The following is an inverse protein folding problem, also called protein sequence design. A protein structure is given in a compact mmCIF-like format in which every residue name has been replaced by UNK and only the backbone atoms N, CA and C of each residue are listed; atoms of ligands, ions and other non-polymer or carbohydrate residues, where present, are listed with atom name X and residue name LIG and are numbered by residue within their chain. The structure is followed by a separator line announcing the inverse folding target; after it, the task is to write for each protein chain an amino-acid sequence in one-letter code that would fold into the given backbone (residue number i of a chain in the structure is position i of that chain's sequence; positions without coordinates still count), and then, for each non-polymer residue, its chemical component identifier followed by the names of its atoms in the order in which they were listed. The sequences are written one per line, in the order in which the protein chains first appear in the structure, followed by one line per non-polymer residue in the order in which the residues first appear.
data_IF_692136966635
#
_entry.id   IF_692136966635
#
_cell.length_a   1.000
_cell.length_b   1.000
_cell.length_c   1.000
_cell.angle_alpha   90.00
_cell.angle_beta   90.00
_cell.angle_gamma   90.00
#
_symmetry.space_group_name_H-M   'P 1'
#
loop_
_entity.id
_entity.type
_entity.pdbx_description
1 polymer ?
#
# COMPACT_ATOMS: atom_id res chain seq x y z
N UNK A 1 2.26 -21.67 2.19
CA UNK A 1 2.07 -20.77 1.46
C UNK A 1 3.47 -20.14 0.52
N UNK A 2 3.12 -19.77 -0.94
CA UNK A 2 4.58 -19.28 -1.54
C UNK A 2 3.57 -18.16 -2.73
N UNK A 3 5.01 -17.34 -2.80
CA UNK A 3 4.84 -16.11 -3.47
C UNK A 3 6.12 -16.68 -4.54
N UNK A 4 5.66 -15.96 -6.00
CA UNK A 4 5.98 -15.89 -7.04
C UNK A 4 6.60 -14.64 -7.35
N UNK A 5 8.16 -14.35 -7.29
CA UNK A 5 8.32 -12.64 -7.38
C UNK A 5 8.70 -12.51 -8.61
N UNK A 6 8.84 -11.07 -8.69
CA UNK A 6 8.86 -10.21 -9.63
C UNK A 6 9.90 -10.61 -11.25
N UNK A 7 10.89 -11.58 -10.55
CA UNK A 7 12.07 -12.35 -11.51
C UNK A 7 11.63 -13.88 -11.88
N UNK A 8 10.83 -14.05 -10.78
CA UNK A 8 9.88 -15.37 -11.16
C UNK A 8 10.31 -16.58 -9.96
N UNK A 9 10.92 -16.11 -9.15
CA UNK A 9 12.15 -16.95 -8.01
C UNK A 9 10.46 -17.79 -7.08
N UNK A 10 10.10 -18.31 -6.90
CA UNK A 10 9.22 -19.14 -6.14
C UNK A 10 9.56 -19.37 -4.90
N UNK A 11 9.49 -18.45 -3.52
CA UNK A 11 9.46 -18.27 -1.89
C UNK A 11 8.37 -19.33 -1.62
N UNK A 12 8.71 -19.88 -0.64
CA UNK A 12 7.88 -20.86 0.08
C UNK A 12 8.06 -20.03 1.44
N UNK A 13 6.86 -19.59 1.97
CA UNK A 13 6.53 -19.47 3.59
C UNK A 13 6.58 -20.25 4.49
N UNK A 14 7.20 -20.48 5.77
CA UNK A 14 7.13 -21.04 6.54
C UNK A 14 6.37 -20.48 7.57
N UNK A 15 5.23 -19.78 6.86
CA UNK A 15 4.04 -19.59 8.07
C UNK A 15 3.24 -20.38 8.76
N UNK A 16 3.55 -21.07 10.57
CA UNK A 16 3.01 -22.23 10.95
C UNK A 16 1.32 -21.53 11.25
N UNK A 17 0.42 -22.25 10.84
CA UNK A 17 -1.03 -21.94 11.50
C UNK A 17 -1.44 -20.99 12.42
N UNK A 18 -0.55 -21.14 13.57
CA UNK A 18 -0.49 -20.43 14.63
C UNK A 18 0.05 -19.30 14.32
N UNK A 19 0.92 -18.65 14.13
CA UNK A 19 1.18 -16.66 14.08
C UNK A 19 0.31 -16.55 13.15
N UNK A 20 -0.53 -17.29 12.28
CA UNK A 20 -1.63 -16.54 10.95
C UNK A 20 -2.68 -16.87 11.93
N UNK A 21 -3.09 -18.30 12.44
CA UNK A 21 -4.33 -17.98 12.82
C UNK A 21 -4.56 -17.17 14.27
N UNK A 22 -3.80 -16.65 15.53
CA UNK A 22 -3.94 -16.72 16.38
C UNK A 22 -4.64 -14.79 16.30
N UNK A 23 -4.07 -14.07 15.42
CA UNK A 23 -4.91 -13.37 15.07
C UNK A 23 -5.79 -12.79 13.72
N UNK A 24 -6.17 -13.90 13.55
CA UNK A 24 -6.62 -13.53 11.80
C UNK A 24 -7.87 -15.19 11.70
N UNK A 25 -8.82 -15.30 12.47
CA UNK A 25 -9.68 -16.35 11.87
C UNK A 25 -9.91 -16.33 10.36
N UNK A 26 -10.15 -14.84 10.01
CA UNK A 26 -10.34 -14.73 8.33
C UNK A 26 -9.41 -14.66 7.71
N UNK A 27 -7.98 -14.17 7.92
CA UNK A 27 -7.10 -13.89 7.65
C UNK A 27 -6.35 -14.91 6.40
N UNK A 28 -6.81 -16.43 6.42
CA UNK A 28 -6.77 -17.35 4.87
C UNK A 28 -7.40 -16.71 4.24
N UNK A 29 -8.41 -16.20 3.90
CA UNK A 29 -8.93 -15.44 2.94
C UNK A 29 -8.15 -14.49 2.08
N UNK A 30 -7.72 -13.43 3.13
CA UNK A 30 -6.91 -12.40 3.14
C UNK A 30 -5.89 -12.37 2.59
N UNK A 31 -4.60 -13.29 3.32
CA UNK A 31 -3.08 -13.51 2.52
C UNK A 31 -3.65 -14.30 1.61
N UNK A 32 -4.74 -15.05 1.36
CA UNK A 32 -5.08 -15.83 -0.62
C UNK A 32 -5.06 -14.94 -1.23
N UNK A 33 -5.73 -13.96 -1.37
CA UNK A 33 -6.65 -12.58 -1.82
C UNK A 33 -4.95 -12.08 -2.36
N UNK A 34 -4.99 -11.46 -1.37
CA UNK A 34 -3.39 -10.82 -1.51
C UNK A 34 -2.62 -12.02 -2.89
N UNK A 35 -2.16 -13.04 -2.04
CA UNK A 35 -1.30 -14.08 -3.10
C UNK A 35 -1.72 -14.48 -4.57
N UNK A 36 -3.50 -14.26 -4.76
CA UNK A 36 -4.04 -14.50 -6.26
C UNK A 36 -3.48 -13.46 -6.76
N UNK A 37 -3.85 -12.10 -6.35
CA UNK A 37 -3.40 -10.59 -7.19
C UNK A 37 -2.40 -10.89 -7.21
N UNK A 38 -0.95 -11.28 -6.80
CA UNK A 38 0.33 -11.48 -7.21
C UNK A 38 0.45 -12.68 -7.94
N UNK A 39 -0.12 -13.60 -7.25
CA UNK A 39 0.39 -15.12 -8.61
C UNK A 39 -0.21 -15.09 -9.53
N UNK A 40 -1.79 -14.89 -9.37
CA UNK A 40 -2.47 -15.91 -10.69
C UNK A 40 -2.55 -14.20 -11.27
N UNK A 41 -3.26 -13.27 -10.77
CA UNK A 41 -3.60 -12.01 -11.40
C UNK A 41 -2.60 -11.24 -12.46
N UNK A 42 -1.48 -11.38 -11.19
CA UNK A 42 0.06 -10.84 -11.69
C UNK A 42 0.16 -9.03 -12.44
N UNK A 43 -0.74 -8.55 -11.09
CA UNK A 43 -1.77 -7.11 -11.15
C UNK A 43 0.08 -6.35 -11.23
N UNK A 44 0.84 -6.46 -10.36
CA UNK A 44 1.83 -6.24 -10.65
C UNK A 44 3.18 -5.91 -11.32
N UNK A 45 2.69 -6.95 -12.45
CA UNK A 45 3.51 -7.79 -13.65
C UNK A 45 4.19 -6.22 -14.72
N UNK A 46 3.82 -5.40 -15.09
CA UNK A 46 3.27 -4.50 -16.11
C UNK A 46 4.46 -3.68 -15.52
N UNK A 47 4.90 -3.62 -14.39
CA UNK A 47 5.11 -2.61 -13.42
C UNK A 47 6.67 -2.90 -12.94
N UNK A 48 6.90 -4.09 -12.40
CA UNK A 48 8.19 -4.40 -11.65
C UNK A 48 8.69 -5.90 -12.59
N UNK A 49 8.03 -6.47 -13.17
CA UNK A 49 8.75 -7.66 -13.82
C UNK A 49 9.20 -7.14 -14.91
N UNK A 50 10.96 -7.77 -14.53
CA UNK A 50 12.05 -7.71 -15.63
C UNK A 50 12.63 -6.01 -14.94
N UNK A 51 12.32 -5.21 -14.32
CA UNK A 51 12.88 -4.17 -13.57
C UNK A 51 13.60 -4.41 -12.85
N UNK A 52 14.92 -3.75 -12.63
CA UNK A 52 15.93 -3.50 -11.08
C UNK A 52 16.20 -2.51 -11.22
N UNK A 53 17.12 -2.69 -10.04
CA UNK A 53 17.56 -1.25 -9.06
C UNK A 53 17.00 0.00 -8.54
N UNK A 54 14.90 -0.24 -8.84
CA UNK A 54 14.15 0.29 -8.15
C UNK A 54 14.54 0.90 -6.74
N UNK A 55 13.60 2.04 -6.73
CA UNK A 55 13.42 2.33 -5.18
C UNK A 55 11.87 2.47 -5.12
N UNK A 56 11.41 1.21 -4.47
CA UNK A 56 9.90 1.26 -4.46
C UNK A 56 9.55 1.46 -2.37
N UNK A 57 8.48 2.11 -2.82
CA UNK A 57 7.18 2.32 -1.35
C UNK A 57 6.34 1.09 -1.53
N UNK A 58 6.32 0.63 -0.30
CA UNK A 58 4.98 -0.14 -0.18
C UNK A 58 4.29 0.57 0.56
N UNK A 59 3.38 1.38 0.33
CA UNK A 59 2.39 1.89 1.66
C UNK A 59 0.84 1.16 1.41
N UNK A 60 0.71 0.73 3.53
CA UNK A 60 -0.11 -0.32 3.65
C UNK A 60 0.64 -1.59 3.00
N UNK A 61 1.73 -2.11 3.47
CA UNK A 61 2.73 -3.39 3.63
C UNK A 61 1.98 -4.85 3.74
N UNK A 62 1.01 -4.27 4.93
CA UNK A 62 0.65 -5.64 5.65
C UNK A 62 1.26 -6.45 5.93
N UNK A 63 1.40 -7.76 5.88
CA UNK A 63 2.74 -8.63 6.16
C UNK A 63 3.38 -9.02 5.53
N UNK A 64 3.39 -8.24 4.34
CA UNK A 64 4.91 -7.92 3.78
C UNK A 64 4.87 -8.76 2.11
N UNK A 65 3.37 -8.87 1.91
CA UNK A 65 3.29 -10.43 0.79
C UNK A 65 3.72 -9.56 -0.53
N UNK A 66 3.30 -8.31 -1.00
CA UNK A 66 3.58 -7.48 -1.88
C UNK A 66 5.29 -7.08 -1.92
N UNK A 67 5.77 -6.58 -0.81
CA UNK A 67 7.14 -6.47 -0.55
C UNK A 67 8.12 -7.81 -1.08
N UNK A 68 7.70 -8.59 -0.85
CA UNK A 68 8.42 -10.07 -0.93
C UNK A 68 8.52 -10.44 -2.21
N UNK A 69 7.45 -10.15 -2.51
CA UNK A 69 6.86 -10.31 -4.42
C UNK A 69 8.17 -8.93 -5.31
N UNK A 70 8.34 -8.07 -4.49
CA UNK A 70 8.69 -7.06 -5.28
C UNK A 70 10.20 -6.83 -4.81
N UNK A 71 11.11 -7.72 -4.11
CA UNK A 71 12.07 -7.61 -3.39
C UNK A 71 13.27 -8.00 -4.83
N UNK A 72 13.23 -8.75 -5.84
CA UNK A 72 14.08 -9.30 -6.62
C UNK A 72 14.24 -8.00 -7.60
N UNK A 73 12.97 -6.69 -8.22
CA UNK A 73 13.44 -5.66 -8.69
C UNK A 73 13.78 -4.27 -8.20
N UNK A 74 14.05 -4.33 -6.77
CA UNK A 74 14.40 -3.15 -6.11
C UNK A 74 15.85 -3.02 -5.77
N UNK A 75 16.48 -2.12 -5.55
CA UNK A 75 17.44 -1.32 -4.53
C UNK A 75 17.27 -1.79 -3.29
N UNK A 76 15.92 -1.13 -2.71
CA UNK A 76 15.77 -0.83 -1.75
C UNK A 76 14.11 -0.77 -1.69
N UNK A 77 13.30 -1.46 -0.45
CA UNK A 77 12.03 -1.27 -0.18
C UNK A 77 12.06 -0.47 1.04
N UNK A 78 10.83 0.44 0.83
CA UNK A 78 10.49 1.11 2.35
C UNK A 78 9.21 0.44 2.16
N UNK A 79 8.99 -0.30 3.42
CA UNK A 79 7.39 -0.63 3.56
C UNK A 79 6.67 0.17 4.70
N UNK A 80 5.68 0.76 4.53
CA UNK A 80 4.83 1.48 5.66
C UNK A 80 4.06 0.41 6.01
N UNK A 81 3.85 -0.09 7.17
CA UNK A 81 2.66 -0.74 8.25
C UNK A 81 2.49 -0.12 9.83
N UNK A 82 1.27 0.36 9.70
CA UNK A 82 1.13 0.93 11.41
C UNK A 82 0.87 -0.43 12.35
N UNK A 83 0.60 -1.53 11.92
CA UNK A 83 -0.12 -2.93 12.58
C UNK A 83 0.68 -3.34 12.96
N UNK A 84 0.86 -3.46 15.01
CA UNK A 84 2.04 -4.40 15.32
C UNK A 84 1.74 -5.68 15.05
N UNK A 85 0.53 -6.22 15.14
CA UNK A 85 0.34 -7.74 14.84
C UNK A 85 1.10 -7.89 12.90
N UNK A 86 1.22 -6.97 12.15
CA UNK A 86 1.30 -7.35 10.90
C UNK A 86 2.96 -6.70 11.17
N UNK A 87 3.84 -5.77 11.99
CA UNK A 87 5.16 -5.87 11.29
C UNK A 87 5.79 -7.17 12.30
N UNK A 88 4.93 -7.79 12.95
CA UNK A 88 5.83 -8.99 13.58
C UNK A 88 5.85 -10.30 12.29
N UNK A 89 4.66 -9.75 11.87
CA UNK A 89 5.16 -11.05 10.56
C UNK A 89 5.87 -10.22 9.35
N UNK A 90 5.67 -9.09 8.93
CA UNK A 90 6.76 -8.86 7.92
C UNK A 90 8.09 -8.66 8.67
N UNK A 91 8.30 -8.69 9.74
CA UNK A 91 9.50 -9.15 10.36
C UNK A 91 10.03 -10.18 9.88
N UNK A 92 9.07 -11.53 10.32
CA UNK A 92 9.15 -13.07 9.72
C UNK A 92 9.75 -13.44 8.65
N UNK A 93 8.56 -12.61 7.62
CA UNK A 93 8.84 -12.76 6.24
C UNK A 93 10.18 -12.16 5.43
N UNK A 94 10.34 -10.78 5.85
CA UNK A 94 11.02 -9.85 5.22
C UNK A 94 12.34 -9.55 5.70
N UNK A 95 12.44 -9.77 6.88
CA UNK A 95 13.68 -9.35 7.76
C UNK A 95 15.04 -10.17 7.44
N UNK A 96 15.35 -11.41 6.43
CA UNK A 96 16.40 -11.45 6.09
C UNK A 96 16.48 -11.10 4.72
N UNK A 97 16.17 -10.07 4.32
CA UNK A 97 16.33 -9.46 2.88
C UNK A 97 16.99 -8.02 3.94
N UNK A 98 18.39 -8.12 3.08
CA UNK A 98 19.05 -6.37 3.54
C UNK A 98 18.65 -4.87 2.70
N UNK A 99 17.59 -5.11 1.63
CA UNK A 99 17.09 -4.50 0.77
C UNK A 99 15.64 -3.60 0.93
N UNK A 100 15.23 -4.70 2.25
CA UNK A 100 13.88 -3.96 2.83
C UNK A 100 13.81 -3.61 3.91
N UNK A 101 13.08 -2.26 4.58
CA UNK A 101 13.56 -1.30 5.57
C UNK A 101 11.95 -1.36 6.05
N UNK A 102 11.58 -1.52 7.21
CA UNK A 102 10.00 -1.43 7.74
C UNK A 102 9.68 -0.45 8.29
N UNK A 103 8.82 0.47 7.74
CA UNK A 103 8.94 1.77 8.68
C UNK A 103 7.49 1.59 9.31
N UNK A 104 7.45 1.65 10.62
CA UNK A 104 6.40 1.28 11.51
C UNK A 104 5.65 2.97 11.66
N UNK A 105 5.04 3.39 10.78
CA UNK A 105 3.71 4.40 10.85
C UNK A 105 2.84 3.86 9.89
N UNK A 106 2.11 5.16 9.83
CA UNK A 106 0.42 5.56 9.16
C UNK A 106 1.12 6.08 7.72
N UNK A 107 0.87 6.15 6.45
CA UNK A 107 1.27 7.36 5.97
C UNK A 107 -0.69 8.29 5.54
N UNK A 108 0.03 9.42 6.30
CA UNK A 108 -1.28 10.34 6.20
C UNK A 108 -0.89 12.28 5.58
N UNK A 109 -2.46 12.56 5.93
CA UNK A 109 -2.15 14.31 5.80
C UNK A 109 -1.09 15.29 6.51
N UNK A 110 -0.80 14.11 7.66
CA UNK A 110 -0.18 15.31 8.80
C UNK A 110 0.84 14.32 9.27
N UNK A 111 1.84 14.97 10.30
CA UNK A 111 2.86 14.27 10.88
C UNK A 111 2.29 14.36 12.24
N UNK A 112 1.43 14.07 12.75
CA UNK A 112 1.44 13.78 14.15
C UNK A 112 0.89 12.25 14.63
N UNK A 113 1.07 11.97 15.74
CA UNK A 113 0.36 11.02 16.33
C UNK A 113 -1.33 11.15 16.11
N UNK A 114 -1.70 9.80 16.06
CA UNK A 114 -2.93 9.62 15.52
C UNK A 114 -3.62 8.23 15.93
N UNK A 115 -4.90 8.27 16.10
CA UNK A 115 -5.99 7.53 16.01
C UNK A 115 -5.64 5.99 14.78
N UNK A 116 -5.62 5.12 14.97
CA UNK A 116 -5.55 3.60 14.10
C UNK A 116 -6.67 3.20 14.57
N UNK A 117 -7.22 2.62 13.49
CA UNK A 117 -8.50 1.57 14.01
C UNK A 117 -8.42 -0.43 13.68
N UNK A 118 -8.03 -1.04 14.32
CA UNK A 118 -7.90 -2.18 14.32
C UNK A 118 -9.51 -2.74 14.24
N UNK A 119 -9.56 -3.41 12.70
CA UNK A 119 -10.74 -4.20 12.43
C UNK A 119 -10.53 -5.67 13.48
N UNK A 120 -11.38 -6.08 14.08
CA UNK A 120 -11.76 -7.71 14.73
C UNK A 120 -12.31 -8.70 13.81
N UNK A 121 -12.59 -8.13 12.54
CA UNK A 121 -13.33 -9.33 11.94
C UNK A 121 -12.39 -9.43 10.52
N UNK A 122 -11.57 -8.86 10.28
CA UNK A 122 -10.99 -8.54 9.23
C UNK A 122 -9.47 -8.15 9.30
N UNK A 123 -8.50 -8.08 9.42
CA UNK A 123 -7.41 -7.59 9.52
C UNK A 123 -6.48 -6.44 8.45
N UNK A 124 -7.01 -6.87 7.13
CA UNK A 124 -7.37 -5.84 5.61
C UNK A 124 -7.89 -5.04 5.96
N UNK A 125 -9.02 -4.60 6.72
CA UNK A 125 -9.63 -3.16 6.84
C UNK A 125 -8.82 -2.55 7.88
N UNK A 126 -7.60 -2.59 8.78
CA UNK A 126 -7.38 -1.80 9.28
C UNK A 126 -7.21 -0.20 9.02
N UNK A 127 -7.12 0.80 9.72
CA UNK A 127 -7.78 2.11 8.94
C UNK A 127 -7.25 3.40 10.10
N UNK A 128 -7.10 4.35 9.44
CA UNK A 128 -7.02 5.84 9.97
C UNK A 128 -8.47 5.94 10.06
N UNK A 129 -9.79 5.42 9.27
CA UNK A 129 -11.33 5.55 9.29
C UNK A 129 -11.59 4.96 10.59
N UNK A 130 -12.15 5.83 11.43
CA UNK A 130 -13.05 5.14 12.27
C UNK A 130 -14.06 4.07 11.89
N UNK A 131 -14.13 2.72 12.34
CA UNK A 131 -14.75 2.11 11.47
C UNK A 131 -15.63 0.87 12.91
N UNK A 132 -15.55 1.47 14.05
CA UNK A 132 -16.11 1.18 15.48
C UNK A 132 -15.08 -0.23 16.12
N UNK A 133 -13.98 -0.16 15.70
CA UNK A 133 -12.98 -1.00 16.14
C UNK A 133 -12.27 -0.84 17.71
N UNK A 134 -11.27 -1.65 17.91
CA UNK A 134 -10.24 -1.21 19.22
C UNK A 134 -9.32 -0.20 18.20
N UNK A 135 -8.46 0.59 19.48
CA UNK A 135 -7.77 1.60 18.77
C UNK A 135 -6.66 1.91 18.90
N UNK A 136 -5.24 1.99 18.08
CA UNK A 136 -4.18 1.83 18.83
C UNK A 136 -3.45 3.46 18.08
N UNK A 137 -2.57 4.16 18.94
CA UNK A 137 -2.28 5.30 18.78
C UNK A 137 -0.86 4.69 17.83
N UNK A 138 -0.63 5.76 16.46
CA UNK A 138 0.32 5.10 15.92
C UNK A 138 0.96 6.81 15.28
N UNK A 139 2.33 6.49 14.70
CA UNK A 139 2.85 7.81 14.22
C UNK A 139 2.24 7.73 12.93
N UNK A 140 1.61 9.23 12.63
CA UNK A 140 1.44 9.47 11.05
C UNK A 140 2.71 10.50 10.44
N UNK A 141 2.92 9.92 8.71
CA UNK A 141 3.81 10.57 8.28
C UNK A 141 3.02 11.22 7.09
N UNK A 142 3.45 12.23 6.39
CA UNK A 142 3.47 12.67 4.97
C UNK A 142 4.32 11.99 3.99
N UNK A 143 4.16 12.00 3.42
CA UNK A 143 5.41 11.99 1.82
C UNK A 143 6.21 12.45 1.88
N UNK A 144 6.21 13.72 1.82
CA UNK A 144 7.63 14.45 1.96
C UNK A 144 8.35 14.16 3.51
N UNK A 145 7.40 14.11 4.71
CA UNK A 145 8.47 13.57 6.18
C UNK A 145 9.00 12.23 6.25
N UNK A 146 8.22 11.09 5.53
CA UNK A 146 8.45 9.92 5.01
C UNK A 146 10.23 10.04 4.01
N UNK A 147 10.00 10.30 3.12
CA UNK A 147 11.02 10.73 2.23
C UNK A 147 12.14 11.64 3.12
N UNK A 148 11.90 12.84 3.77
CA UNK A 148 13.27 12.93 4.26
C UNK A 148 13.56 12.32 5.43
N UNK A 149 12.79 11.21 6.45
CA UNK A 149 13.32 11.03 7.55
C UNK A 149 14.28 9.88 7.08
N UNK A 150 13.80 9.32 5.78
CA UNK A 150 14.79 7.97 5.22
C UNK A 150 15.68 8.41 4.66
N UNK A 151 15.65 9.59 3.87
CA UNK A 151 16.60 10.02 2.77
C UNK A 151 16.93 9.39 1.69
N UNK A 152 15.17 9.73 1.07
CA UNK A 152 14.95 9.18 -0.28
C UNK A 152 14.72 9.94 -0.69
N UNK A 153 15.73 10.52 -1.80
CA UNK A 153 16.15 11.75 -2.94
C UNK A 153 14.61 10.69 -4.07
N UNK A 154 14.77 9.48 -4.48
CA UNK A 154 13.63 9.48 -5.88
C UNK A 154 13.03 8.10 -5.09
N UNK A 155 11.99 7.82 -6.24
CA UNK A 155 10.77 7.06 -6.33
C UNK A 155 10.34 6.25 -7.04
N UNK A 156 11.01 5.34 -7.69
CA UNK A 156 10.90 4.90 -9.31
C UNK A 156 9.36 4.24 -8.73
N UNK A 157 8.58 3.42 -8.32
CA UNK A 157 7.29 2.74 -7.88
C UNK A 157 6.88 3.38 -6.40
N UNK A 158 5.75 3.97 -6.23
CA UNK A 158 4.96 3.45 -4.93
C UNK A 158 3.30 2.72 -5.05
N UNK A 159 3.46 1.69 -4.56
CA UNK A 159 2.03 1.38 -4.07
C UNK A 159 1.55 1.91 -2.95
N UNK A 160 -0.06 2.15 -3.40
CA UNK A 160 -0.83 2.89 -2.12
C UNK A 160 -2.16 1.89 -2.01
N UNK A 161 -2.38 1.28 -0.41
CA UNK A 161 -3.41 0.28 -0.27
C UNK A 161 -3.56 0.59 1.03
N UNK A 162 -4.15 1.18 1.53
CA UNK A 162 -4.53 1.97 3.06
C UNK A 162 -5.90 1.75 3.63
N UNK A 163 -6.46 0.98 2.80
CA UNK A 163 -7.94 0.96 3.44
C UNK A 163 -8.73 2.26 3.91
N UNK A 164 -8.75 3.17 2.79
CA UNK A 164 -9.72 4.32 2.97
C UNK A 164 -9.09 5.34 3.47
N UNK A 165 -7.73 5.16 4.16
CA UNK A 165 -6.76 6.39 4.52
C UNK A 165 -6.34 7.16 3.13
N UNK A 166 -6.46 6.57 2.29
CA UNK A 166 -5.96 7.34 0.81
C UNK A 166 -7.17 8.56 0.92
N UNK A 167 -7.90 8.75 1.54
CA UNK A 167 -8.48 10.59 1.29
C UNK A 167 -7.98 11.24 1.93
N UNK A 168 -7.06 11.21 3.25
CA UNK A 168 -6.74 11.17 4.21
C UNK A 168 -4.88 11.68 3.70
N UNK A 169 -4.50 11.25 3.05
CA UNK A 169 -3.01 10.50 2.91
C UNK A 169 -2.68 11.52 1.42
N UNK A 170 -3.55 11.24 0.15
CA UNK A 170 -3.30 11.77 -1.11
C UNK A 170 -4.49 13.71 -1.28
N UNK A 171 -3.36 14.42 -1.17
CA UNK A 171 -4.32 15.75 -1.23
C UNK A 171 -2.73 16.38 -1.97
N UNK A 172 -3.57 17.58 -2.44
CA UNK A 172 -2.61 18.29 -3.07
C UNK A 172 -1.51 18.79 -2.55
N UNK A 173 -1.93 19.27 -1.06
CA UNK A 173 -0.65 19.76 -0.42
C UNK A 173 0.22 18.58 0.18
N UNK A 174 0.02 16.95 0.34
CA UNK A 174 1.42 16.18 0.42
C UNK A 174 1.38 15.78 -0.99
N UNK A 175 1.35 15.59 -2.50
CA UNK A 175 1.61 15.51 -3.23
C UNK A 175 2.82 16.48 -3.84
N UNK A 176 1.75 17.57 -3.89
CA UNK A 176 2.83 19.05 -4.73
C UNK A 176 4.59 18.83 -4.48
N UNK A 177 4.60 18.46 -2.68
CA UNK A 177 6.01 18.92 -2.59
C UNK A 177 6.44 17.56 -3.02
N UNK A 178 6.61 16.55 -2.95
CA UNK A 178 7.43 15.29 -3.63
C UNK A 178 7.12 15.12 -5.54
N UNK A 179 6.01 16.01 -5.82
CA UNK A 179 5.59 15.15 -7.60
C UNK A 179 6.91 15.38 -8.06
N UNK A 180 8.12 15.53 -7.96
CA UNK A 180 9.62 15.63 -8.93
C UNK A 180 10.22 14.04 -8.31
N UNK A 181 9.71 13.63 -7.19
CA UNK A 181 10.79 12.56 -6.80
C UNK A 181 9.95 11.38 -7.04
N UNK A 182 8.87 10.85 -6.80
CA UNK A 182 7.94 9.86 -7.14
C UNK A 182 7.26 9.66 -8.41
N UNK A 183 7.50 8.94 -9.82
CA UNK A 183 7.54 8.36 -10.75
C UNK A 183 6.04 7.71 -11.03
N UNK A 184 5.94 6.78 -10.07
CA UNK A 184 4.69 5.90 -10.56
C UNK A 184 4.09 5.77 -9.61
N UNK A 185 2.97 5.66 -9.27
CA UNK A 185 2.34 5.11 -8.04
C UNK A 185 1.17 4.13 -8.64
N UNK A 186 0.59 3.06 -7.69
CA UNK A 186 -0.04 2.32 -7.99
C UNK A 186 -1.27 2.19 -6.96
N UNK A 187 -2.56 2.92 -7.37
CA UNK A 187 -3.30 3.39 -6.20
C UNK A 187 -4.54 2.57 -6.00
N UNK A 188 -4.69 1.64 -5.02
CA UNK A 188 -5.92 0.97 -4.55
C UNK A 188 -6.81 1.76 -3.88
N UNK A 189 -8.10 2.21 -4.17
CA UNK A 189 -9.33 3.61 -3.90
C UNK A 189 -10.23 2.67 -2.98
N UNK A 190 -10.58 3.12 -1.65
CA UNK A 190 -11.77 1.94 -0.68
C UNK A 190 -12.92 3.18 -1.07
N UNK A 191 -13.81 2.65 -0.59
CA UNK A 191 -14.57 3.45 0.09
C UNK A 191 -14.44 3.65 1.52
N UNK A 192 -15.13 4.77 2.25
CA UNK A 192 -14.88 5.11 3.57
C UNK A 192 -16.33 5.10 4.21
N UNK A 193 -17.35 4.91 3.49
CA UNK A 193 -18.83 5.07 4.10
C UNK A 193 -19.57 4.24 3.53
N UNK A 194 -20.20 3.50 4.35
CA UNK A 194 -21.77 2.90 3.62
C UNK A 194 -23.16 3.07 4.53
N UNK A 195 -23.88 3.32 4.29
CA UNK A 195 -24.70 3.50 5.10
C UNK A 195 -26.46 4.15 4.38
N UNK A 196 -27.66 3.98 4.87
CA UNK A 196 -28.72 4.12 4.52
C UNK A 196 -29.00 5.12 3.39
N UNK A 197 -27.80 6.03 3.06
CA UNK A 197 -28.32 7.55 2.29
C UNK A 197 -27.65 7.29 1.00
N UNK A 198 -26.02 5.82 0.84
CA UNK A 198 -25.27 5.72 -0.14
C UNK A 198 -24.61 4.43 0.14
N UNK A 199 -24.89 3.90 -0.96
CA UNK A 199 -24.48 2.76 -1.11
C UNK A 199 -22.69 2.86 -1.72
N UNK A 200 -22.00 1.41 -0.68
CA UNK A 200 -20.43 1.49 -0.91
C UNK A 200 -19.82 1.69 -1.83
N UNK A 201 -20.28 1.26 -3.13
CA UNK A 201 -20.02 1.84 -4.38
C UNK A 201 -19.95 2.84 -5.23
N UNK A 202 -20.91 4.14 -4.46
CA UNK A 202 -21.26 5.22 -5.10
C UNK A 202 -19.77 5.66 -4.06
N UNK A 203 -19.86 5.54 -3.08
CA UNK A 203 -18.79 6.38 -1.98
C UNK A 203 -17.86 6.06 -2.59
N UNK A 204 -16.79 4.61 -2.77
CA UNK A 204 -16.24 4.23 -4.08
C UNK A 204 -15.92 5.83 -5.00
N UNK A 205 -16.82 5.26 -5.90
CA UNK A 205 -16.63 5.95 -7.21
C UNK A 205 -16.07 7.56 -7.03
N UNK A 206 -17.20 7.89 -6.03
CA UNK A 206 -16.81 9.49 -5.48
C UNK A 206 -15.12 9.77 -4.58
N UNK A 207 -14.60 8.85 -4.13
CA UNK A 207 -13.46 8.91 -3.17
C UNK A 207 -12.17 8.68 -4.66
N UNK A 208 -12.40 7.65 -5.47
CA UNK A 208 -11.61 7.59 -7.12
C UNK A 208 -11.53 8.98 -7.54
N UNK A 209 -12.73 9.75 -7.85
CA UNK A 209 -12.90 10.93 -8.50
C UNK A 209 -12.04 11.79 -7.83
N UNK A 210 -12.12 11.99 -6.46
CA UNK A 210 -11.48 13.29 -5.92
C UNK A 210 -9.97 12.79 -5.85
N UNK A 211 -9.94 11.69 -5.87
CA UNK A 211 -8.20 11.56 -6.26
C UNK A 211 -7.66 11.71 -7.42
N UNK A 212 -8.69 11.09 -8.41
CA UNK A 212 -8.44 11.60 -9.88
C UNK A 212 -7.72 13.58 -9.86
N UNK A 213 -8.85 14.02 -9.23
CA UNK A 213 -8.87 15.48 -9.36
C UNK A 213 -7.31 15.87 -8.68
N UNK A 214 -7.29 15.35 -7.83
CA UNK A 214 -5.87 16.00 -6.47
C UNK A 214 -4.45 15.55 -7.66
N UNK A 215 -4.56 14.08 -8.22
CA UNK A 215 -3.66 13.74 -9.46
C UNK A 215 -3.39 14.85 -10.78
N UNK A 216 -4.53 15.23 -11.09
CA UNK A 216 -4.73 16.15 -12.03
C UNK A 216 -4.02 17.36 -11.93
N UNK A 217 -4.17 18.28 -10.82
CA UNK A 217 -4.49 19.49 -10.13
C UNK A 217 -2.42 19.41 -9.68
N UNK A 218 -1.66 18.31 -9.56
CA UNK A 218 -0.85 18.30 -9.09
C UNK A 218 0.31 18.28 -10.22
N UNK A 219 -0.39 16.98 -11.32
CA UNK A 219 0.39 17.19 -13.13
C UNK A 219 0.96 15.49 -13.27
N UNK A 220 0.24 14.78 -12.17
CA UNK A 220 0.51 13.57 -13.11
C UNK A 220 -1.00 13.29 -13.88
N UNK A 221 -0.67 12.15 -14.67
CA UNK A 221 -1.52 11.22 -15.47
C UNK A 221 -1.55 10.35 -15.16
N UNK A 222 -2.76 9.54 -15.55
CA UNK A 222 -3.17 8.15 -14.52
C UNK A 222 -4.07 7.63 -16.00
N UNK A 223 -4.26 6.19 -15.54
CA UNK A 223 -5.33 5.55 -16.36
C UNK A 223 -6.17 4.77 -14.95
N UNK A 224 -7.35 4.16 -15.40
CA UNK A 224 -8.04 3.53 -14.41
C UNK A 224 -7.70 1.83 -14.91
N UNK A 225 -7.77 1.61 -14.24
CA UNK A 225 -6.67 -0.85 -14.28
C UNK A 225 -8.31 -0.82 -13.91
N UNK A 226 -8.45 -1.82 -15.09
CA UNK A 226 -9.71 -3.43 -15.10
C UNK A 226 -9.63 -4.16 -13.88
N UNK A 227 -10.38 -3.64 -12.98
CA UNK A 227 -10.58 -4.57 -11.44
C UNK A 227 -12.06 -4.54 -11.38
N UNK A 228 -12.50 -5.55 -10.49
CA UNK A 228 -14.11 -5.70 -10.68
C UNK A 228 -14.84 -4.55 -10.51
N UNK A 229 -14.57 -3.64 -9.40
CA UNK A 229 -15.19 -2.32 -8.92
C UNK A 229 -14.67 -1.24 -9.57
N UNK A 230 -13.28 -1.27 -10.53
CA UNK A 230 -12.36 0.24 -10.72
C UNK A 230 -12.09 1.12 -10.32
N UNK A 231 -11.49 0.30 -9.20
CA UNK A 231 -10.67 0.95 -7.72
C UNK A 231 -9.27 1.49 -7.93
N UNK A 232 -8.93 0.81 -9.04
CA UNK A 232 -7.30 1.01 -8.78
C UNK A 232 -6.90 2.04 -10.06
N UNK A 233 -6.08 2.53 -9.37
CA UNK A 233 -5.50 3.76 -10.23
C UNK A 233 -3.65 3.81 -10.56
N UNK A 234 -3.40 3.97 -11.35
CA UNK A 234 -2.21 3.70 -12.58
C UNK A 234 -1.76 5.19 -12.47
N UNK A 235 -0.79 5.96 -11.90
CA UNK A 235 -0.59 7.28 -11.83
C UNK A 235 1.34 7.05 -12.84
N UNK A 236 1.10 8.23 -13.43
CA UNK A 236 2.80 8.08 -13.66
C UNK A 236 3.01 10.43 -14.53
N UNK A 237 4.01 10.46 -14.20
CA UNK A 237 4.56 11.40 -15.35
C UNK A 237 4.03 11.40 -16.64
N UNK A 238 4.19 12.26 -17.11
CA UNK A 238 4.97 12.17 -18.56
C UNK A 238 6.44 12.56 -18.74
N UNK A 239 6.83 10.94 -19.12
CA UNK A 239 8.00 11.12 -19.29
C UNK A 239 8.54 11.47 -20.89
N UNK A 240 8.60 13.04 -21.11
CA UNK A 240 8.85 13.60 -21.85
C UNK A 240 10.53 12.88 -22.18
N UNK A 241 10.61 12.44 -23.08
CA UNK A 241 11.88 11.32 -23.81
C UNK A 241 13.06 12.65 -23.66
N UNK A 242 13.79 12.63 -23.04
CA UNK A 242 15.18 13.57 -22.66
C UNK A 242 15.87 13.07 -24.17
#
# INVERSE_FOLDING_TARGET
MSVITSSGNVISLDLDDTDIYQHFEDSKSCAKIILSQINSDRIYDRFLKNQKDMIILDIGANIGLFTLYAKDSASHIFSVEPTPSHQKLFEKINGPYDNVTLVKAALSGTDESMNFYICDYNSTCNSLIDRGSDVIEVEGLTFKSLLEKYNIDHVDFCKIDIEGSEMLAITEETLKPVYDKIDRMFIEVHATYSGPDMRWEDNLVINRRKIETVLQNVGYKYEILPSRYNDTIHVFKDIHTK
#
